data_IF_863462406007
#
_entry.id   IF_863462406007
#
_cell.length_a   1.000
_cell.length_b   1.000
_cell.length_c   1.000
_cell.angle_alpha   90.00
_cell.angle_beta   90.00
_cell.angle_gamma   90.00
#
_symmetry.space_group_name_H-M   'P 1'
#
loop_
_entity.id
_entity.type
_entity.pdbx_description
1 polymer ?
#
# COMPACT_ATOMS: atom_id res chain seq x y z
N UNK A 1 -17.24 14.05 30.66
CA UNK A 1 -17.78 14.19 29.77
C UNK A 1 -17.33 15.11 28.12
N UNK A 2 -16.86 16.17 28.16
CA UNK A 2 -16.68 17.09 27.69
C UNK A 2 -15.21 16.73 27.01
N UNK A 3 -14.25 15.91 27.98
CA UNK A 3 -12.74 15.83 27.78
C UNK A 3 -12.50 14.26 26.79
N UNK A 4 -13.46 13.13 27.22
CA UNK A 4 -13.70 12.02 26.43
C UNK A 4 -14.35 12.31 25.24
N UNK A 5 -15.38 13.02 24.72
CA UNK A 5 -15.98 13.57 23.82
C UNK A 5 -14.73 14.03 22.78
N UNK A 6 -13.90 14.83 22.78
CA UNK A 6 -12.64 15.01 22.35
C UNK A 6 -12.03 13.94 21.97
N UNK A 7 -11.68 12.91 23.09
CA UNK A 7 -10.39 12.35 22.64
C UNK A 7 -10.94 11.50 21.74
N UNK A 8 -12.77 11.39 22.03
CA UNK A 8 -12.85 10.04 20.87
C UNK A 8 -13.49 10.37 19.74
N UNK A 9 -13.89 12.17 19.15
CA UNK A 9 -13.29 12.49 18.45
C UNK A 9 -12.01 12.65 17.43
N UNK A 10 -10.98 12.71 18.45
CA UNK A 10 -9.25 12.88 18.04
C UNK A 10 -9.36 11.34 16.95
N UNK A 11 -9.73 10.31 17.71
CA UNK A 11 -9.58 9.31 17.56
C UNK A 11 -9.56 8.85 16.33
N UNK A 12 -11.86 9.16 15.66
CA UNK A 12 -12.14 8.92 14.76
C UNK A 12 -11.82 9.50 13.46
N UNK A 13 -11.15 10.73 13.53
CA UNK A 13 -10.67 11.41 12.44
C UNK A 13 -9.35 11.46 11.96
N UNK A 14 -8.71 10.70 13.29
CA UNK A 14 -7.06 9.90 12.70
C UNK A 14 -7.45 8.10 11.90
N UNK A 15 -8.54 7.84 12.44
CA UNK A 15 -9.02 6.54 11.51
C UNK A 15 -9.22 6.48 10.49
N UNK A 16 -10.25 7.70 10.16
CA UNK A 16 -10.69 7.97 9.24
C UNK A 16 -9.35 8.69 8.03
N UNK A 17 -8.17 9.37 8.55
CA UNK A 17 -6.75 9.85 8.19
C UNK A 17 -6.43 8.19 7.39
N UNK A 18 -6.20 7.48 8.42
CA UNK A 18 -5.27 6.42 8.06
C UNK A 18 -6.19 4.84 7.30
N UNK A 19 -7.42 5.10 7.03
CA UNK A 19 -7.72 4.47 6.52
C UNK A 19 -7.96 5.18 5.00
N UNK A 20 -8.07 6.34 4.76
CA UNK A 20 -7.80 6.85 3.32
C UNK A 20 -6.20 6.74 2.62
N UNK A 21 -5.02 6.07 3.73
CA UNK A 21 -4.21 5.70 3.16
C UNK A 21 -3.73 4.48 3.06
N UNK A 22 -4.88 3.93 2.66
CA UNK A 22 -5.08 2.11 2.73
C UNK A 22 -4.74 1.42 3.60
N UNK A 23 -4.40 1.90 4.98
CA UNK A 23 -3.80 1.73 6.13
C UNK A 23 -5.40 0.84 6.39
N UNK A 24 -4.77 -0.73 7.23
CA UNK A 24 -6.26 -1.52 7.76
C UNK A 24 -6.56 -0.97 9.24
N UNK A 25 -7.33 -0.53 9.83
CA UNK A 25 -8.34 0.16 10.83
C UNK A 25 -9.49 -0.60 11.07
N UNK A 26 -9.96 -1.75 10.65
CA UNK A 26 -11.06 -2.71 11.31
C UNK A 26 -10.56 -2.88 12.62
N UNK A 27 -9.63 -3.48 13.15
CA UNK A 27 -9.81 -4.27 14.56
C UNK A 27 -9.31 -2.79 15.84
N UNK A 28 -8.96 -1.71 15.02
CA UNK A 28 -8.85 -0.10 16.24
C UNK A 28 -10.59 0.15 15.99
N UNK A 29 -11.20 0.65 15.03
CA UNK A 29 -12.93 0.93 14.85
C UNK A 29 -13.31 -0.08 16.26
N UNK A 30 -13.22 -1.12 16.05
CA UNK A 30 -13.71 -2.09 16.90
C UNK A 30 -13.59 -1.91 18.02
N UNK A 31 -12.10 -1.87 18.36
CA UNK A 31 -11.96 -1.96 20.10
C UNK A 31 -12.39 -0.74 20.77
N UNK A 32 -12.15 0.46 19.68
CA UNK A 32 -12.79 2.11 19.87
C UNK A 32 -14.66 1.71 20.47
N UNK A 33 -15.01 1.31 19.62
CA UNK A 33 -16.79 0.75 19.32
C UNK A 33 -16.95 0.37 20.68
N UNK A 34 -16.08 -1.05 21.04
CA UNK A 34 -16.00 -1.42 22.42
C UNK A 34 -16.19 -0.82 23.64
N UNK A 35 -14.93 0.06 23.67
CA UNK A 35 -14.61 1.05 24.65
C UNK A 35 -15.74 2.36 24.92
N UNK A 36 -16.27 2.88 23.89
CA UNK A 36 -17.17 3.59 24.12
C UNK A 36 -18.74 3.23 24.85
N UNK A 37 -18.72 1.49 23.96
CA UNK A 37 -20.25 1.14 24.89
C UNK A 37 -19.98 0.89 26.30
N UNK A 38 -18.56 0.61 26.61
CA UNK A 38 -18.14 0.17 27.98
C UNK A 38 -18.26 1.77 28.89
N UNK A 39 -17.72 2.76 28.65
CA UNK A 39 -17.99 4.15 29.11
C UNK A 39 -19.29 4.08 28.86
N UNK A 40 -20.49 4.20 28.10
CA UNK A 40 -21.65 4.52 27.86
C UNK A 40 -22.53 3.43 29.07
N UNK A 41 -22.10 2.24 29.50
CA UNK A 41 -22.74 1.80 30.67
C UNK A 41 -22.26 1.92 32.47
N UNK A 42 -21.03 2.36 32.09
CA UNK A 42 -19.89 2.73 33.16
C UNK A 42 -19.29 3.83 33.11
N UNK A 43 -19.69 5.58 33.13
CA UNK A 43 -19.15 6.04 33.35
C UNK A 43 -17.52 6.75 34.06
N UNK A 44 -18.03 6.48 35.05
CA UNK A 44 -16.75 5.92 35.56
C UNK A 44 -15.84 5.13 36.25
N UNK A 45 -15.65 4.29 35.19
CA UNK A 45 -14.84 3.08 34.74
C UNK A 45 -13.34 3.71 33.95
N UNK A 46 -12.37 4.31 34.32
CA UNK A 46 -10.83 4.59 33.94
C UNK A 46 -9.77 3.62 33.34
N UNK A 47 -10.66 2.43 32.88
CA UNK A 47 -10.02 1.44 32.16
C UNK A 47 -10.62 1.29 30.80
N UNK A 48 -11.53 2.05 30.90
CA UNK A 48 -11.92 2.28 28.93
C UNK A 48 -11.24 3.68 28.30
N UNK A 49 -11.06 4.29 29.60
CA UNK A 49 -10.78 5.95 29.14
C UNK A 49 -8.98 5.66 28.92
N UNK A 50 -8.23 4.84 29.83
CA UNK A 50 -6.88 4.26 29.63
C UNK A 50 -6.51 3.60 28.09
N UNK A 51 -7.38 2.47 27.74
CA UNK A 51 -7.28 1.65 26.63
C UNK A 51 -7.59 3.09 25.79
N UNK A 52 -8.57 3.98 25.34
CA UNK A 52 -8.69 4.83 24.75
C UNK A 52 -7.69 5.51 24.33
N UNK A 53 -6.75 5.88 25.33
CA UNK A 53 -5.40 6.62 25.50
C UNK A 53 -4.75 5.53 24.74
N UNK A 54 -4.68 4.72 24.77
CA UNK A 54 -3.63 3.00 24.13
C UNK A 54 -3.98 3.17 22.75
N UNK A 55 -5.37 3.19 22.27
CA UNK A 55 -5.60 3.38 21.31
C UNK A 55 -5.27 4.44 20.32
N UNK A 56 -4.77 5.58 20.71
CA UNK A 56 -4.59 6.92 20.26
C UNK A 56 -2.98 6.73 20.00
N UNK A 57 -2.08 6.25 21.01
CA UNK A 57 -1.09 5.98 20.69
C UNK A 57 -0.30 4.88 19.82
N UNK A 58 -0.86 3.91 19.79
CA UNK A 58 -1.45 2.77 18.50
C UNK A 58 -2.06 3.59 17.05
N UNK A 59 -2.56 4.47 16.81
CA UNK A 59 -2.83 5.47 15.90
C UNK A 59 -1.64 6.22 15.78
N UNK A 60 -1.07 6.90 16.48
CA UNK A 60 -0.29 7.61 16.06
C UNK A 60 0.96 7.04 15.61
N UNK A 61 1.63 5.82 16.26
CA UNK A 61 2.34 5.36 15.66
C UNK A 61 2.40 4.51 14.13
N UNK A 62 1.36 4.02 13.78
CA UNK A 62 0.64 3.43 12.74
C UNK A 62 0.17 4.83 11.68
N UNK A 63 0.35 6.47 12.04
CA UNK A 63 0.71 7.35 11.20
C UNK A 63 1.96 7.53 10.56
N UNK A 64 2.61 7.29 11.67
CA UNK A 64 4.26 7.35 11.12
C UNK A 64 4.66 6.34 10.36
N UNK A 65 4.03 4.86 10.30
CA UNK A 65 4.22 4.38 9.27
C UNK A 65 3.53 4.27 8.25
N UNK A 66 2.39 4.96 8.10
CA UNK A 66 1.30 4.99 7.03
C UNK A 66 1.92 5.98 6.28
N UNK A 67 2.94 6.81 6.52
CA UNK A 67 3.59 7.79 5.25
C UNK A 67 4.54 6.74 4.97
N UNK A 68 4.93 6.06 5.16
CA UNK A 68 6.18 4.89 4.43
C UNK A 68 4.86 4.03 3.19
N UNK A 69 4.07 3.44 3.90
CA UNK A 69 3.25 2.67 3.44
C UNK A 69 2.44 3.75 2.25
N UNK A 70 1.96 4.70 1.96
CA UNK A 70 2.12 5.25 1.76
C UNK A 70 2.56 5.55 0.06
N UNK A 71 3.72 5.80 0.43
CA UNK A 71 4.75 6.15 -0.33
C UNK A 71 4.96 4.80 -1.29
N UNK A 72 5.38 3.97 -0.65
CA UNK A 72 5.56 2.62 -1.56
C UNK A 72 4.28 2.08 -2.20
N UNK A 73 2.87 1.91 -1.79
CA UNK A 73 2.29 2.16 -2.74
C UNK A 73 2.09 2.58 -3.70
N UNK A 74 2.05 4.09 -3.63
CA UNK A 74 1.91 4.85 -4.79
C UNK A 74 3.51 4.35 -5.68
N UNK A 75 4.88 4.24 -5.48
CA UNK A 75 5.57 3.96 -6.19
C UNK A 75 5.41 2.81 -7.06
N UNK A 76 4.64 1.74 -6.29
CA UNK A 76 4.03 0.29 -6.56
C UNK A 76 3.50 0.60 -8.24
N UNK A 77 2.63 1.65 -7.73
CA UNK A 77 1.23 2.18 -9.18
C UNK A 77 2.01 2.57 -10.15
N UNK A 78 2.35 3.19 -9.38
CA UNK A 78 3.26 4.23 -11.06
C UNK A 78 4.03 3.83 -11.83
N UNK A 79 5.20 2.56 -11.14
CA UNK A 79 6.20 1.88 -11.60
C UNK A 79 5.70 0.68 -12.67
N UNK A 80 4.68 0.31 -11.86
CA UNK A 80 3.47 -0.54 -12.72
C UNK A 80 3.24 0.12 -13.92
N UNK A 81 2.35 1.23 -13.90
CA UNK A 81 2.14 1.86 -15.02
C UNK A 81 2.89 2.18 -15.92
N UNK A 82 4.45 2.80 -15.75
CA UNK A 82 5.28 2.74 -16.66
C UNK A 82 5.77 1.88 -16.85
N UNK A 83 5.99 0.56 -16.47
CA UNK A 83 5.96 -0.66 -17.04
C UNK A 83 5.51 -1.13 -17.63
N UNK A 84 4.23 -0.98 -17.97
CA UNK A 84 3.01 -1.53 -18.78
C UNK A 84 3.02 -0.47 -20.20
N UNK A 85 3.32 1.08 -19.80
CA UNK A 85 3.34 1.87 -20.76
C UNK A 85 4.87 1.65 -22.03
N UNK A 86 5.58 1.06 -21.18
CA UNK A 86 6.99 0.51 -22.15
C UNK A 86 7.00 -0.25 -22.93
N UNK A 87 6.04 -1.78 -22.52
CA UNK A 87 6.20 -2.80 -23.14
C UNK A 87 6.19 -2.52 -24.90
N UNK A 88 5.17 -1.40 -25.06
CA UNK A 88 4.99 -1.62 -26.77
C UNK A 88 6.46 -0.96 -27.66
N UNK A 89 7.47 -0.16 -26.87
CA UNK A 89 8.23 0.27 -26.97
C UNK A 89 9.73 -0.63 -27.10
N UNK A 90 9.83 -1.30 -25.75
CA UNK A 90 10.54 -2.42 -25.61
C UNK A 90 10.36 -3.38 -26.56
N UNK A 91 9.01 -4.16 -26.94
CA UNK A 91 8.60 -4.64 -28.07
C UNK A 91 9.02 -4.06 -29.53
N UNK A 92 8.95 -3.18 -29.72
CA UNK A 92 9.52 -2.38 -31.16
C UNK A 92 10.90 -2.08 -30.96
N UNK A 93 11.64 -1.99 -30.32
CA UNK A 93 12.76 -2.14 -29.92
C UNK A 93 13.69 -3.30 -29.89
N UNK A 94 13.58 -4.27 -29.60
CA UNK A 94 14.11 -5.33 -29.11
C UNK A 94 13.89 -6.66 -30.02
N UNK A 95 12.55 -6.58 -30.82
CA UNK A 95 11.81 -7.94 -31.12
C UNK A 95 12.70 -7.64 -32.52
N UNK A 96 12.94 -6.54 -32.94
CA UNK A 96 14.03 -6.11 -34.81
C UNK A 96 14.75 -7.00 -34.36
N UNK A 97 15.82 -6.79 -33.15
CA UNK A 97 17.52 -6.99 -32.89
C UNK A 97 17.68 -8.37 -32.37
N UNK A 98 16.47 -9.26 -31.87
CA UNK A 98 16.57 -10.63 -31.45
C UNK A 98 16.12 -11.42 -32.29
N UNK A 99 15.39 -10.85 -33.32
CA UNK A 99 14.90 -11.62 -34.96
C UNK A 99 16.58 -11.87 -35.62
N UNK A 100 17.23 -10.23 -35.54
CA UNK A 100 18.52 -10.19 -36.61
C UNK A 100 19.84 -11.22 -35.73
N UNK A 101 19.59 -11.08 -34.39
CA UNK A 101 20.49 -12.19 -33.68
C UNK A 101 20.35 -13.59 -33.91
N UNK A 102 18.71 -13.95 -33.80
CA UNK A 102 18.55 -15.58 -33.89
C UNK A 102 18.98 -15.59 -36.06
N UNK A 103 18.39 -14.89 -36.81
CA UNK A 103 18.76 -15.04 -38.07
C UNK A 103 20.27 -15.61 -38.80
N UNK A 104 20.66 -14.32 -37.95
CA UNK A 104 22.37 -14.40 -38.20
C UNK A 104 22.95 -16.00 -37.72
N UNK A 105 22.76 -16.06 -36.25
CA UNK A 105 22.88 -17.37 -35.33
C UNK A 105 22.97 -18.75 -36.39
N UNK A 106 21.66 -18.69 -37.14
CA UNK A 106 21.25 -19.38 -37.71
C UNK A 106 21.71 -19.95 -39.40
N UNK A 107 21.70 -18.96 -39.59
CA UNK A 107 22.35 -18.95 -40.75
C UNK A 107 23.62 -18.81 -41.36
N UNK A 108 24.47 -18.59 -40.45
CA UNK A 108 26.20 -19.07 -40.38
C UNK A 108 26.91 -20.24 -40.44
N UNK A 109 25.58 -21.36 -40.17
CA UNK A 109 25.85 -23.08 -40.80
C UNK A 109 25.77 -23.48 -41.89
N UNK A 110 25.25 -22.42 -43.10
CA UNK A 110 24.79 -22.44 -44.48
C UNK A 110 26.29 -22.59 -44.80
N UNK A 111 27.11 -23.52 -45.14
CA UNK A 111 27.98 -23.50 -45.89
C UNK A 111 27.51 -23.81 -47.78
N UNK A 112 27.39 -22.75 -48.27
CA UNK A 112 27.00 -23.05 -49.77
C UNK A 112 27.89 -23.79 -50.55
N UNK A 113 27.30 -25.16 -50.99
CA UNK A 113 28.24 -25.88 -51.40
C UNK A 113 27.99 -25.37 -53.26
N UNK A 114 29.34 -25.04 -53.30
CA UNK A 114 29.54 -24.86 -54.86
C UNK A 114 29.68 -25.51 -55.61
N UNK A 115 28.43 -26.49 -56.47
CA UNK A 115 28.38 -27.77 -57.34
C UNK A 115 29.63 -27.07 -58.51
N UNK A 116 30.69 -28.09 -58.72
CA UNK A 116 31.64 -28.42 -59.61
C UNK A 116 30.55 -28.76 -60.70
#
# INVERSE_FOLDING_TARGET
>A
MSEIDSLVSSIMKDLEYLESREVNVSSLIQRVNEDIKGLEKDPGNTTYIKDLESIREEIKALKTDAENIYIINNIIRYSTAVGIGLVPVAVYILLPRIYLYIWYRTRRKWIVQVRK
#
